data_IF_965718246186
#
_entry.id   IF_965718246186
#
_cell.length_a   1.000
_cell.length_b   1.000
_cell.length_c   1.000
_cell.angle_alpha   90.00
_cell.angle_beta   90.00
_cell.angle_gamma   90.00
#
_symmetry.space_group_name_H-M   'P 1'
#
loop_
_entity.id
_entity.type
_entity.pdbx_description
1 polymer ?
#
# COMPACT_ATOMS: atom_id res chain seq x y z
N UNK A 1 -47.40 46.66 -38.15
CA UNK A 1 -47.06 45.26 -39.02
C UNK A 1 -45.76 44.53 -39.21
N UNK A 2 -44.85 43.59 -38.73
CA UNK A 2 -45.30 42.60 -38.34
C UNK A 2 -45.05 42.30 -36.74
N UNK A 3 -45.89 41.68 -35.50
CA UNK A 3 -46.33 40.16 -35.83
C UNK A 3 -45.27 39.47 -35.49
N UNK A 4 -45.10 39.01 -34.38
CA UNK A 4 -46.12 38.16 -33.26
C UNK A 4 -45.94 38.79 -31.99
N UNK A 5 -46.68 38.82 -31.57
CA UNK A 5 -46.70 38.40 -29.92
C UNK A 5 -47.35 37.33 -29.66
N UNK A 6 -46.99 36.57 -28.62
CA UNK A 6 -47.14 35.64 -27.86
C UNK A 6 -48.46 36.17 -27.02
N UNK A 7 -49.97 35.99 -27.01
CA UNK A 7 -50.30 35.80 -26.12
C UNK A 7 -50.37 35.10 -24.73
N UNK A 8 -50.00 35.80 -23.77
CA UNK A 8 -49.79 35.16 -22.48
C UNK A 8 -48.81 35.93 -21.95
N UNK A 9 -49.10 37.16 -20.78
CA UNK A 9 -48.57 38.37 -20.01
C UNK A 9 -47.33 37.64 -19.11
N UNK A 10 -46.57 36.45 -19.33
CA UNK A 10 -45.45 36.36 -18.62
C UNK A 10 -44.24 36.31 -19.54
N UNK A 11 -43.69 37.32 -18.74
CA UNK A 11 -42.35 37.19 -18.99
C UNK A 11 -41.59 35.65 -19.10
N UNK A 12 -40.86 35.68 -20.24
CA UNK A 12 -40.47 34.28 -20.90
C UNK A 12 -39.31 34.72 -20.06
N UNK A 13 -38.51 34.44 -18.55
CA UNK A 13 -37.23 34.15 -18.47
C UNK A 13 -36.53 32.69 -19.08
N UNK A 14 -35.44 33.21 -20.17
CA UNK A 14 -34.69 32.37 -20.48
C UNK A 14 -33.29 32.33 -19.96
N UNK A 15 -33.15 30.85 -19.83
CA UNK A 15 -31.81 30.32 -19.25
C UNK A 15 -31.15 30.15 -20.18
N UNK A 16 -29.63 31.21 -20.13
CA UNK A 16 -28.74 31.32 -21.25
C UNK A 16 -27.67 30.75 -20.53
N UNK A 17 -26.72 29.94 -21.00
CA UNK A 17 -25.38 29.79 -20.99
C UNK A 17 -24.15 30.40 -21.39
N UNK A 18 -23.08 30.42 -21.19
CA UNK A 18 -22.14 31.37 -22.13
C UNK A 18 -20.91 29.99 -22.05
N UNK A 19 -20.48 30.43 -23.28
CA UNK A 19 -19.60 28.71 -23.89
C UNK A 19 -18.38 29.40 -24.39
N UNK A 20 -17.33 28.72 -24.54
CA UNK A 20 -16.23 29.26 -25.20
C UNK A 20 -15.42 27.73 -26.28
N UNK A 21 -15.59 28.02 -27.25
CA UNK A 21 -14.95 27.27 -28.00
C UNK A 21 -13.50 27.25 -27.59
N UNK A 22 -12.04 26.63 -27.29
CA UNK A 22 -10.90 27.29 -27.44
C UNK A 22 -9.92 27.47 -28.61
N UNK A 23 -10.79 26.65 -29.87
CA UNK A 23 -9.92 26.82 -31.15
C UNK A 23 -10.22 28.13 -31.69
N UNK A 24 -11.43 29.31 -31.10
CA UNK A 24 -11.66 30.39 -31.79
C UNK A 24 -12.77 29.67 -32.66
N UNK A 25 -13.01 29.03 -33.52
CA UNK A 25 -14.31 28.60 -34.63
C UNK A 25 -15.51 29.50 -34.21
N UNK A 26 -16.25 29.40 -35.16
CA UNK A 26 -17.49 29.92 -35.17
C UNK A 26 -18.80 29.20 -34.54
N UNK A 27 -19.39 29.62 -33.96
CA UNK A 27 -20.54 28.85 -33.12
C UNK A 27 -21.39 27.73 -33.57
N UNK A 28 -21.39 26.40 -33.24
CA UNK A 28 -22.03 25.96 -33.53
C UNK A 28 -23.69 26.52 -34.38
N UNK A 29 -24.08 25.75 -35.62
CA UNK A 29 -25.57 26.24 -36.25
C UNK A 29 -26.22 26.25 -35.35
N UNK A 30 -26.65 25.32 -34.35
CA UNK A 30 -27.81 25.06 -33.94
C UNK A 30 -27.36 26.54 -32.82
N UNK A 31 -26.73 27.01 -32.00
CA UNK A 31 -26.54 28.55 -31.28
C UNK A 31 -26.50 29.66 -32.38
N UNK A 32 -26.19 29.54 -33.89
CA UNK A 32 -26.54 30.89 -34.64
C UNK A 32 -27.67 31.78 -34.78
N UNK A 33 -28.77 31.33 -34.51
CA UNK A 33 -29.99 32.05 -34.93
C UNK A 33 -30.16 33.12 -33.30
N UNK A 34 -29.81 33.45 -32.47
CA UNK A 34 -30.39 34.78 -31.78
C UNK A 34 -29.45 35.78 -30.97
N UNK A 35 -29.90 37.12 -32.10
CA UNK A 35 -29.31 38.03 -31.39
C UNK A 35 -29.96 38.14 -29.97
N UNK A 36 -29.45 37.47 -28.76
CA UNK A 36 -29.60 37.72 -27.76
C UNK A 36 -29.64 39.66 -27.26
N UNK A 37 -28.84 40.10 -27.51
CA UNK A 37 -28.47 41.28 -27.28
C UNK A 37 -29.60 41.96 -27.47
N UNK A 38 -30.36 41.91 -28.67
CA UNK A 38 -31.90 42.60 -29.27
C UNK A 38 -32.96 42.07 -28.66
N UNK A 39 -33.00 41.08 -27.45
CA UNK A 39 -33.77 40.31 -26.73
C UNK A 39 -33.75 40.66 -25.43
N UNK A 40 -32.45 42.17 -24.88
CA UNK A 40 -32.04 42.19 -23.86
C UNK A 40 -33.01 43.79 -23.46
N UNK A 41 -33.58 44.03 -22.23
CA UNK A 41 -34.34 45.33 -22.36
C UNK A 41 -33.25 46.53 -21.57
N UNK A 42 -32.49 45.62 -20.74
CA UNK A 42 -31.53 46.70 -19.66
C UNK A 42 -30.30 46.63 -20.80
N UNK A 43 -29.70 47.90 -20.79
CA UNK A 43 -28.14 48.12 -21.84
C UNK A 43 -26.89 47.52 -20.68
N UNK A 44 -27.05 47.24 -19.53
CA UNK A 44 -26.47 46.40 -18.75
C UNK A 44 -26.32 44.72 -18.87
N UNK A 45 -27.38 44.05 -19.50
CA UNK A 45 -27.73 43.06 -20.06
C UNK A 45 -27.22 42.41 -21.61
N UNK A 46 -27.16 43.66 -22.28
CA UNK A 46 -26.78 44.11 -23.84
C UNK A 46 -24.95 43.89 -23.77
N UNK A 47 -24.71 44.61 -22.74
CA UNK A 47 -23.54 44.78 -22.59
C UNK A 47 -22.63 42.80 -21.92
N UNK A 48 -23.54 42.28 -20.90
CA UNK A 48 -22.90 40.71 -20.35
C UNK A 48 -23.35 40.01 -21.65
N UNK A 49 -24.08 40.41 -22.35
CA UNK A 49 -24.77 38.87 -23.67
C UNK A 49 -23.79 39.42 -24.68
N UNK A 50 -22.58 40.26 -24.73
CA UNK A 50 -21.98 40.38 -26.24
C UNK A 50 -20.57 39.62 -25.79
N UNK A 51 -20.39 38.61 -26.87
CA UNK A 51 -18.97 37.78 -26.95
C UNK A 51 -17.66 38.54 -26.20
N UNK A 52 -17.01 38.37 -25.08
CA UNK A 52 -15.64 39.49 -25.06
C UNK A 52 -14.44 38.56 -25.57
N UNK A 53 -14.36 37.66 -25.69
CA UNK A 53 -13.37 36.40 -26.18
C UNK A 53 -13.97 35.56 -27.53
N UNK A 54 -12.91 35.90 -28.64
CA UNK A 54 -12.96 34.90 -29.71
C UNK A 54 -13.16 33.64 -29.02
N UNK A 55 -14.62 33.13 -30.21
CA UNK A 55 -15.09 31.76 -29.63
C UNK A 55 -16.19 31.40 -28.78
N UNK A 56 -16.26 32.58 -28.13
CA UNK A 56 -17.36 32.97 -26.79
C UNK A 56 -18.93 32.99 -27.62
N UNK A 57 -19.63 32.02 -27.25
CA UNK A 57 -21.62 32.52 -27.65
C UNK A 57 -22.26 32.07 -26.28
N UNK A 58 -23.40 32.45 -26.90
CA UNK A 58 -24.55 32.47 -25.94
C UNK A 58 -25.35 31.19 -26.51
N UNK A 59 -25.79 30.27 -25.25
CA UNK A 59 -26.94 29.23 -25.62
C UNK A 59 -28.24 29.10 -24.60
N UNK A 60 -29.04 28.62 -25.32
CA UNK A 60 -30.06 28.10 -24.40
C UNK A 60 -29.50 27.31 -23.24
N UNK A 61 -30.33 26.67 -22.22
CA UNK A 61 -29.97 26.02 -21.31
C UNK A 61 -30.21 24.87 -21.53
N UNK A 62 -31.42 24.58 -22.51
CA UNK A 62 -32.49 24.07 -22.69
C UNK A 62 -31.60 22.72 -24.18
N UNK A 63 -30.70 23.50 -24.79
CA UNK A 63 -29.82 23.02 -26.15
C UNK A 63 -28.44 22.75 -25.31
N UNK A 64 -28.24 23.43 -24.47
CA UNK A 64 -26.72 22.84 -23.57
C UNK A 64 -26.82 21.54 -23.05
N UNK A 65 -28.28 21.11 -22.40
CA UNK A 65 -28.53 20.07 -22.13
C UNK A 65 -28.11 18.79 -23.18
N UNK A 66 -28.89 19.36 -24.50
CA UNK A 66 -29.34 18.61 -25.59
C UNK A 66 -27.42 18.27 -26.38
N UNK A 67 -26.86 18.91 -26.34
CA UNK A 67 -25.39 19.08 -27.20
C UNK A 67 -24.24 18.73 -26.13
N UNK A 68 -24.36 18.97 -24.98
CA UNK A 68 -23.21 18.20 -23.86
C UNK A 68 -23.17 17.04 -23.12
N UNK A 69 -22.52 16.31 -23.20
CA UNK A 69 -22.78 15.11 -22.52
C UNK A 69 -22.18 15.36 -21.25
N UNK A 70 -21.29 15.78 -20.65
CA UNK A 70 -20.58 15.88 -20.00
C UNK A 70 -19.96 17.35 -19.31
N UNK A 71 -20.61 17.71 -18.17
CA UNK A 71 -20.13 18.80 -17.56
C UNK A 71 -19.16 18.62 -16.22
N UNK A 72 -17.89 18.97 -16.17
CA UNK A 72 -17.02 19.08 -15.02
C UNK A 72 -16.48 20.41 -14.66
N UNK A 73 -16.81 20.37 -13.36
CA UNK A 73 -16.20 21.48 -12.41
C UNK A 73 -15.52 21.01 -11.12
N UNK A 74 -14.46 21.99 -11.45
CA UNK A 74 -13.57 22.25 -10.83
C UNK A 74 -13.31 22.92 -9.76
N UNK A 75 -13.47 23.00 -8.65
CA UNK A 75 -13.60 23.85 -7.18
C UNK A 75 -12.23 23.87 -6.75
N UNK A 76 -11.88 25.33 -6.40
CA UNK A 76 -10.72 25.62 -5.17
C UNK A 76 -10.83 24.90 -3.69
N UNK A 77 -12.26 24.94 -3.60
CA UNK A 77 -11.85 24.55 -2.41
C UNK A 77 -13.00 23.53 -2.33
N UNK A 78 -12.31 22.15 -1.15
CA UNK A 78 -13.90 21.02 -1.60
C UNK A 78 -15.93 21.53 -1.27
N UNK A 79 -15.75 22.86 -0.79
CA UNK A 79 -17.03 23.33 -1.01
C UNK A 79 -18.66 22.69 -2.14
N UNK A 80 -19.68 22.58 -1.77
CA UNK A 80 -20.64 22.52 -2.51
C UNK A 80 -20.93 23.43 -3.23
N UNK A 81 -21.21 23.64 -4.66
CA UNK A 81 -21.86 24.64 -5.16
C UNK A 81 -23.51 24.97 -4.74
N UNK A 82 -23.80 24.57 -3.93
CA UNK A 82 -25.25 24.50 -3.36
C UNK A 82 -25.54 25.66 -2.36
N UNK A 83 -24.05 25.82 -1.61
CA UNK A 83 -24.08 26.30 -0.30
C UNK A 83 -23.30 27.94 -0.40
N UNK A 84 -24.05 29.16 -0.23
CA UNK A 84 -22.93 30.05 -0.34
C UNK A 84 -22.33 30.46 0.44
N UNK A 85 -22.03 29.29 1.81
CA UNK A 85 -21.19 29.57 2.57
C UNK A 85 -19.82 29.16 2.42
N UNK A 86 -18.75 29.93 2.51
CA UNK A 86 -17.10 29.19 2.71
C UNK A 86 -17.08 28.24 3.90
N UNK A 87 -16.78 26.87 3.37
CA UNK A 87 -16.91 26.06 5.12
C UNK A 87 -15.12 26.15 4.63
N UNK A 88 -14.53 26.15 6.24
CA UNK A 88 -13.17 25.71 6.60
C UNK A 88 -13.04 24.66 6.57
N UNK A 89 -12.00 23.71 5.74
CA UNK A 89 -11.24 22.52 5.46
C UNK A 89 -10.11 22.24 5.90
N UNK A 90 -10.33 21.31 6.79
CA UNK A 90 -8.73 20.30 7.18
C UNK A 90 -8.92 19.22 5.89
N UNK A 91 -7.16 19.39 5.45
CA UNK A 91 -6.76 18.83 4.58
C UNK A 91 -5.43 17.46 5.00
N UNK A 92 -5.83 16.59 4.98
CA UNK A 92 -4.67 15.60 5.46
C UNK A 92 -4.15 14.64 3.92
N UNK A 93 -2.83 14.80 3.50
CA UNK A 93 -2.42 14.49 2.77
C UNK A 93 -1.78 13.06 2.54
N UNK A 94 -1.92 12.06 2.14
CA UNK A 94 -0.96 10.99 2.06
C UNK A 94 -0.74 10.20 0.56
N UNK A 95 0.90 10.41 0.57
CA UNK A 95 1.08 9.30 -0.53
C UNK A 95 1.72 7.79 -0.27
N UNK A 96 1.44 7.02 -1.05
CA UNK A 96 1.71 5.84 -1.01
C UNK A 96 1.66 5.16 -2.41
N UNK A 97 1.66 3.74 -2.72
CA UNK A 97 2.23 3.05 -3.27
C UNK A 97 1.17 2.01 -3.52
N UNK A 98 1.04 0.98 -4.56
CA UNK A 98 0.33 -0.52 -5.17
C UNK A 98 1.88 -0.72 -5.41
N UNK A 99 2.56 -1.72 -4.93
CA UNK A 99 3.73 -2.28 -5.24
C UNK A 99 3.62 -3.90 -5.19
N UNK A 100 3.75 -4.71 -6.87
CA UNK A 100 3.32 -5.66 -7.21
C UNK A 100 3.69 -6.98 -6.01
N UNK A 101 2.47 -7.51 -6.07
CA UNK A 101 3.13 -8.74 -4.94
C UNK A 101 2.75 -7.82 -3.52
N UNK A 102 2.86 -7.17 -3.08
CA UNK A 102 3.03 -6.56 -1.71
C UNK A 102 1.89 -6.09 -1.19
N UNK A 103 1.25 -4.88 -2.00
CA UNK A 103 0.47 -4.04 -1.85
C UNK A 103 -0.73 -3.47 -2.90
N UNK A 104 -0.27 -3.84 -3.90
CA UNK A 104 -1.13 -4.00 -5.07
C UNK A 104 -2.14 -5.22 -5.21
N UNK A 105 -3.26 -5.06 -3.93
CA UNK A 105 -4.17 -6.07 -3.74
C UNK A 105 -5.15 -6.01 -4.49
N UNK A 106 -5.61 -4.99 -5.41
CA UNK A 106 -6.72 -5.05 -5.71
C UNK A 106 -7.82 -4.58 -5.63
N UNK A 107 -9.54 -4.46 -6.20
CA UNK A 107 -10.86 -4.25 -5.26
C UNK A 107 -11.32 -5.44 -4.21
N UNK A 108 -12.04 -5.15 -3.87
CA UNK A 108 -13.01 -6.01 -2.95
C UNK A 108 -13.33 -7.42 -3.38
N UNK A 109 -13.24 -7.38 -4.71
CA UNK A 109 -13.98 -8.80 -5.59
C UNK A 109 -12.20 -9.82 -5.60
N UNK A 110 -11.01 -9.61 -5.22
CA UNK A 110 -10.19 -10.20 -4.87
C UNK A 110 -9.70 -10.30 -3.31
N UNK A 111 -10.29 -11.11 -2.54
CA UNK A 111 -10.95 -10.95 -0.80
C UNK A 111 -9.16 -11.77 -0.31
N UNK A 112 -9.05 -12.34 -0.87
CA UNK A 112 -7.43 -13.13 -0.79
C UNK A 112 -6.36 -12.09 -0.25
N UNK A 113 -6.59 -10.86 -1.76
CA UNK A 113 -5.26 -9.73 -1.58
C UNK A 113 -5.64 -8.60 -1.24
N UNK A 114 -6.79 -8.33 -1.36
CA UNK A 114 -7.33 -7.09 -0.87
C UNK A 114 -7.35 -6.55 0.63
N UNK A 115 -6.86 -6.92 1.42
CA UNK A 115 -6.76 -6.48 2.69
C UNK A 115 -4.81 -6.14 2.49
N UNK A 116 -3.96 -6.47 1.99
CA UNK A 116 -3.01 -5.78 1.44
C UNK A 116 -2.89 -4.72 0.96
N UNK A 117 -3.75 -4.08 0.50
CA UNK A 117 -3.70 -2.64 0.22
C UNK A 117 -3.24 -1.78 1.23
N UNK A 118 -3.12 -0.26 1.13
CA UNK A 118 -2.44 0.44 2.25
C UNK A 118 -3.98 0.71 2.68
N UNK A 119 -4.07 1.21 4.09
CA UNK A 119 -4.36 1.66 4.81
C UNK A 119 -4.60 2.61 5.66
N UNK A 120 -5.56 3.68 5.58
CA UNK A 120 -5.61 4.61 6.05
C UNK A 120 -6.41 5.56 7.02
N UNK A 121 -5.84 5.55 8.22
CA UNK A 121 -6.71 5.57 9.49
C UNK A 121 -7.94 6.99 9.26
N UNK A 122 -8.99 7.18 9.94
CA UNK A 122 -9.61 8.43 9.88
C UNK A 122 -10.58 8.24 10.89
N UNK A 123 -10.09 9.15 11.46
CA UNK A 123 -10.96 10.14 12.99
C UNK A 123 -11.69 11.42 12.61
N UNK A 124 -13.19 11.13 13.13
CA UNK A 124 -14.08 11.60 12.78
C UNK A 124 -14.68 11.83 14.38
N UNK A 125 -14.06 13.29 15.17
CA UNK A 125 -14.63 12.99 16.70
C UNK A 125 -15.52 13.75 16.69
N UNK A 126 -16.49 14.63 15.86
CA UNK A 126 -17.46 15.87 16.01
C UNK A 126 -18.10 15.85 14.97
N UNK A 127 -19.73 15.56 14.74
CA UNK A 127 -20.30 16.20 13.49
C UNK A 127 -20.07 17.47 13.28
N UNK A 128 -20.66 17.84 12.26
CA UNK A 128 -20.40 19.52 11.79
C UNK A 128 -21.80 20.22 12.35
N UNK A 129 -21.27 21.38 12.23
CA UNK A 129 -22.20 22.02 13.01
C UNK A 129 -23.52 22.47 12.52
N UNK A 130 -23.71 22.51 11.30
CA UNK A 130 -25.26 21.78 10.78
C UNK A 130 -25.88 20.46 10.30
N UNK A 131 -24.62 19.92 10.94
CA UNK A 131 -25.40 18.82 10.66
C UNK A 131 -24.88 17.65 11.58
N UNK A 132 -25.86 16.13 11.51
CA UNK A 132 -25.71 15.03 12.62
C UNK A 132 -24.28 14.63 11.94
N UNK A 133 -23.69 14.42 11.19
CA UNK A 133 -23.01 13.77 10.31
C UNK A 133 -21.49 14.67 10.30
N UNK A 134 -20.76 14.12 9.87
CA UNK A 134 -19.13 14.45 9.55
C UNK A 134 -19.32 14.75 7.81
N UNK A 135 -19.23 15.75 7.21
CA UNK A 135 -18.93 15.78 5.65
C UNK A 135 -17.26 15.66 5.60
N UNK A 136 -17.42 14.44 4.73
CA UNK A 136 -15.84 13.67 4.39
C UNK A 136 -15.87 14.29 2.76
N UNK A 137 -14.80 14.53 1.72
CA UNK A 137 -14.34 14.54 0.67
C UNK A 137 -13.34 13.90 0.52
N UNK A 138 -13.17 12.73 -0.02
CA UNK A 138 -12.00 12.11 -0.31
C UNK A 138 -11.22 11.69 -1.80
N UNK A 139 -10.50 12.21 -2.04
CA UNK A 139 -9.97 12.05 -3.52
C UNK A 139 -8.83 11.33 -3.98
N UNK A 140 -8.46 10.10 -4.55
CA UNK A 140 -7.76 9.62 -4.95
C UNK A 140 -6.90 9.64 -6.02
N UNK A 141 -5.69 9.98 -6.44
CA UNK A 141 -5.30 10.30 -7.67
C UNK A 141 -3.97 9.24 -7.92
N UNK A 142 -4.10 8.62 -9.48
CA UNK A 142 -2.51 8.54 -9.59
C UNK A 142 -1.62 9.28 -10.40
N UNK A 143 -0.35 9.15 -9.78
CA UNK A 143 1.15 9.43 -9.84
C UNK A 143 1.45 9.08 -10.98
N UNK A 144 2.90 9.68 -12.26
CA UNK A 144 3.36 9.10 -12.80
C UNK A 144 2.93 8.87 -14.29
N UNK A 145 1.90 8.70 -14.10
CA UNK A 145 1.41 7.52 -15.81
C UNK A 145 1.48 8.53 -16.90
N UNK A 146 1.31 9.77 -17.12
CA UNK A 146 1.48 10.79 -18.12
C UNK A 146 2.70 11.06 -18.61
N UNK A 147 3.65 10.55 -17.59
CA UNK A 147 5.18 10.70 -17.93
C UNK A 147 5.52 8.98 -18.72
N UNK A 148 4.82 7.69 -18.64
CA UNK A 148 5.34 6.96 -19.10
C UNK A 148 4.17 6.48 -20.15
N UNK A 149 3.74 7.28 -20.91
CA UNK A 149 2.79 7.07 -21.66
C UNK A 149 3.47 6.79 -22.70
N UNK A 150 4.75 7.47 -23.24
CA UNK A 150 5.70 6.73 -24.55
C UNK A 150 5.70 5.71 -23.97
N UNK A 151 6.23 4.71 -22.98
CA UNK A 151 6.47 3.32 -22.68
C UNK A 151 5.09 2.76 -22.81
N UNK A 152 3.71 3.47 -23.25
CA UNK A 152 2.70 2.53 -23.48
C UNK A 152 1.70 2.33 -22.09
N UNK A 153 2.03 3.18 -21.07
CA UNK A 153 1.13 2.71 -20.17
C UNK A 153 0.22 3.82 -19.74
N UNK A 154 -0.79 2.97 -19.55
CA UNK A 154 -2.24 3.25 -19.65
C UNK A 154 -3.02 4.53 -17.89
N UNK A 155 -3.98 4.36 -17.65
CA UNK A 155 -4.50 4.64 -16.60
C UNK A 155 -5.06 3.45 -15.91
N UNK A 156 -4.62 3.45 -14.97
CA UNK A 156 -5.67 2.40 -14.02
C UNK A 156 -6.74 2.56 -13.65
N UNK A 157 -8.26 1.62 -13.40
CA UNK A 157 -8.79 1.59 -13.02
C UNK A 157 -8.47 1.57 -11.67
N UNK A 158 -8.83 2.82 -10.72
CA UNK A 158 -8.78 3.50 -9.55
C UNK A 158 -10.07 3.26 -8.69
N UNK A 159 -10.57 3.17 -7.37
CA UNK A 159 -11.15 3.42 -6.70
C UNK A 159 -10.70 3.18 -5.13
N UNK A 160 -11.68 3.52 -4.15
CA UNK A 160 -11.63 3.37 -2.54
C UNK A 160 -12.56 2.84 -2.13
N UNK A 161 -12.91 1.86 -0.72
CA UNK A 161 -13.91 2.08 0.14
C UNK A 161 -13.24 2.42 1.68
N UNK A 162 -14.56 2.48 2.41
CA UNK A 162 -14.31 3.26 3.48
C UNK A 162 -14.90 2.13 4.60
N UNK A 163 -14.08 1.57 5.34
CA UNK A 163 -14.70 0.85 6.57
C UNK A 163 -14.92 1.31 8.06
N UNK A 164 -15.75 1.43 8.54
CA UNK A 164 -16.15 1.67 10.42
C UNK A 164 -14.81 0.39 10.89
N UNK A 165 -14.94 0.98 11.62
CA UNK A 165 -13.74 0.18 13.02
C UNK A 165 -14.58 -0.07 13.90
N UNK A 166 -14.24 -1.36 14.05
CA UNK A 166 -15.31 -1.86 15.32
C UNK A 166 -14.98 -1.56 16.77
N UNK A 167 -15.86 -1.27 17.67
CA UNK A 167 -15.06 -0.80 18.96
C UNK A 167 -14.17 -1.07 20.13
N UNK A 168 -14.21 -2.38 19.53
CA UNK A 168 -12.66 -3.73 19.95
C UNK A 168 -11.66 -3.34 19.33
N UNK A 169 -11.63 -2.61 18.21
CA UNK A 169 -10.39 -2.25 17.15
C UNK A 169 -10.06 -0.61 17.65
N UNK A 170 -10.70 0.17 18.07
CA UNK A 170 -10.15 1.26 17.94
C UNK A 170 -8.87 1.77 19.04
N UNK A 171 -8.42 2.61 18.06
CA UNK A 171 -6.80 2.84 18.72
C UNK A 171 -6.18 2.15 18.05
N UNK A 172 -5.98 0.38 17.62
CA UNK A 172 -5.34 -0.29 17.48
C UNK A 172 -4.61 0.26 16.10
N UNK A 173 -3.10 0.52 16.07
CA UNK A 173 -2.68 1.01 15.01
C UNK A 173 -2.27 -0.12 14.00
N UNK A 174 -2.41 -1.07 14.13
CA UNK A 174 -2.39 -2.54 13.19
C UNK A 174 -2.59 -2.16 12.32
N UNK A 175 -2.51 -2.86 11.06
CA UNK A 175 -3.46 -3.51 9.67
C UNK A 175 -4.17 -4.37 9.72
N UNK A 176 -5.31 -3.83 9.37
CA UNK A 176 -6.93 -4.95 9.69
C UNK A 176 -6.61 -5.87 8.53
N UNK A 177 -6.53 -6.85 9.13
CA UNK A 177 -6.79 -8.34 8.51
C UNK A 177 -7.88 -8.74 7.55
N UNK A 178 -7.20 -10.06 6.82
CA UNK A 178 -8.53 -10.54 5.38
C UNK A 178 -9.43 -10.60 6.23
N UNK A 179 -9.95 -11.21 7.56
CA UNK A 179 -11.01 -12.18 8.13
C UNK A 179 -11.88 -10.44 8.31
N UNK A 180 -11.50 -9.12 8.62
CA UNK A 180 -12.17 -8.03 8.99
C UNK A 180 -12.53 -7.73 8.07
N UNK A 181 -12.32 -7.79 6.54
CA UNK A 181 -12.73 -7.22 5.18
C UNK A 181 -13.30 -8.55 4.78
N UNK A 182 -13.62 -9.82 5.07
CA UNK A 182 -14.59 -10.59 4.60
C UNK A 182 -16.06 -10.51 5.67
N UNK A 183 -15.88 -10.23 6.87
CA UNK A 183 -16.91 -9.90 7.64
C UNK A 183 -17.82 -8.49 7.51
N UNK A 184 -16.84 -7.66 7.35
CA UNK A 184 -17.65 -6.35 7.40
C UNK A 184 -17.66 -5.68 6.07
N UNK A 185 -18.87 -4.84 6.36
CA UNK A 185 -19.41 -4.46 4.86
C UNK A 185 -18.73 -2.98 4.61
N UNK A 186 -18.57 -2.76 3.77
CA UNK A 186 -18.10 -1.54 3.12
C UNK A 186 -19.26 0.03 3.98
N UNK A 187 -19.13 1.03 4.93
CA UNK A 187 -19.80 1.95 5.32
C UNK A 187 -19.94 3.06 4.13
N UNK A 188 -18.63 3.08 3.01
CA UNK A 188 -18.97 3.95 2.05
C UNK A 188 -17.91 3.40 1.43
N UNK A 189 -18.14 3.78 -0.09
CA UNK A 189 -17.38 3.54 -1.58
C UNK A 189 -17.51 4.29 -2.17
N UNK A 190 -16.82 4.44 -3.33
CA UNK A 190 -16.70 4.76 -4.82
C UNK A 190 -18.02 3.84 -5.52
N UNK A 191 -18.70 4.92 -6.52
CA UNK A 191 -20.06 4.23 -7.00
C UNK A 191 -19.12 3.30 -8.16
N UNK A 192 -17.97 3.70 -9.03
CA UNK A 192 -17.29 2.96 -9.58
C UNK A 192 -15.89 2.97 -9.88
N UNK A 193 -14.95 1.49 -9.86
CA UNK A 193 -13.95 2.41 -10.24
C UNK A 193 -13.66 2.91 -11.54
N UNK A 194 -13.08 3.78 -11.70
CA UNK A 194 -13.01 4.81 -12.99
C UNK A 194 -11.54 4.54 -13.60
N UNK A 195 -11.16 4.63 -14.87
CA UNK A 195 -10.04 4.66 -15.91
C UNK A 195 -9.70 6.65 -15.89
N UNK A 196 -9.60 7.03 -14.94
CA UNK A 196 -9.46 8.10 -14.60
C UNK A 196 -7.64 8.75 -13.65
N UNK A 197 -7.58 10.08 -14.12
CA UNK A 197 -6.34 10.42 -12.71
C UNK A 197 -6.61 10.25 -11.44
N UNK A 198 -7.81 10.96 -11.57
CA UNK A 198 -8.57 10.97 -9.93
C UNK A 198 -9.80 10.77 -10.28
N UNK A 199 -10.26 10.41 -8.67
CA UNK A 199 -11.75 9.89 -8.20
C UNK A 199 -12.08 10.68 -6.98
N UNK A 200 -12.79 11.33 -7.34
CA UNK A 200 -13.39 12.38 -6.01
C UNK A 200 -14.68 12.07 -5.76
N UNK A 201 -14.80 11.62 -4.06
CA UNK A 201 -16.42 11.50 -3.71
C UNK A 201 -16.65 12.07 -2.62
N UNK A 202 -17.58 12.69 -2.12
CA UNK A 202 -18.12 13.32 -1.26
C UNK A 202 -18.88 12.41 -0.58
N UNK A 203 -18.74 12.69 1.05
CA UNK A 203 -19.41 11.85 2.09
C UNK A 203 -20.21 11.71 3.37
N UNK A 204 -21.16 11.95 3.76
CA UNK A 204 -21.44 12.25 5.13
C UNK A 204 -21.56 10.91 6.17
N UNK A 205 -20.68 11.18 6.75
CA UNK A 205 -20.05 9.93 7.66
C UNK A 205 -20.89 10.40 9.18
N UNK A 206 -21.35 9.17 10.28
CA UNK A 206 -21.26 9.11 11.38
C UNK A 206 -19.87 10.10 12.13
N UNK A 207 -20.35 10.33 13.11
CA UNK A 207 -18.77 10.60 13.87
C UNK A 207 -17.87 9.46 14.52
N UNK A 208 -16.90 8.93 14.40
CA UNK A 208 -16.50 7.60 14.14
C UNK A 208 -15.48 7.53 13.97
N UNK A 209 -14.56 5.84 13.89
CA UNK A 209 -13.27 6.37 13.58
C UNK A 209 -13.34 4.85 12.62
N UNK A 210 -12.91 5.35 11.36
CA UNK A 210 -13.07 4.74 9.63
C UNK A 210 -11.24 4.28 9.30
N UNK A 211 -11.61 3.62 8.15
CA UNK A 211 -10.34 3.09 7.31
C UNK A 211 -11.01 3.28 6.07
N UNK A 212 -9.94 3.56 5.45
CA UNK A 212 -9.77 4.02 3.80
C UNK A 212 -8.61 3.20 3.52
N UNK A 213 -9.58 2.32 2.04
CA UNK A 213 -8.99 1.24 1.36
C UNK A 213 -8.34 1.69 0.17
N UNK A 214 -7.47 2.81 -0.22
CA UNK A 214 -7.69 2.67 -2.03
C UNK A 214 -6.72 1.27 -2.26
N UNK A 215 -7.84 1.42 -4.14
CA UNK A 215 -6.67 0.56 -4.55
C UNK A 215 -7.21 0.46 -6.33
N UNK A 216 -6.59 -0.17 -6.66
CA UNK A 216 -6.77 -0.51 -8.27
C UNK A 216 -7.80 -1.63 -8.41
N UNK A 217 -8.56 -1.70 -9.37
CA UNK A 217 -9.69 -3.03 -9.84
C UNK A 217 -9.18 -4.00 -9.67
N UNK A 218 -7.58 -4.48 -10.94
CA UNK A 218 -7.13 -5.94 -10.49
C UNK A 218 -6.39 -5.35 -9.71
N UNK A 219 -5.58 -6.91 -9.11
CA UNK A 219 -4.57 -7.11 -8.36
C UNK A 219 -3.32 -6.64 -9.27
N UNK A 220 -2.13 -6.77 -8.28
CA UNK A 220 -0.64 -6.68 -9.12
C UNK A 220 -0.67 -5.65 -10.31
N UNK A 221 -1.14 -4.55 -9.99
CA UNK A 221 -1.16 -2.98 -10.65
C UNK A 221 -0.59 -2.01 -9.85
N UNK A 222 1.15 -1.86 -10.48
CA UNK A 222 2.01 -1.00 -9.69
C UNK A 222 1.29 0.22 -10.49
N UNK A 223 1.68 1.21 -9.61
CA UNK A 223 1.46 2.98 -9.41
C UNK A 223 1.66 3.50 -8.22
N UNK A 224 1.98 4.74 -8.48
CA UNK A 224 2.13 5.57 -6.73
C UNK A 224 0.85 6.10 -7.08
N UNK A 225 0.04 6.85 -5.93
CA UNK A 225 -1.26 7.51 -5.29
C UNK A 225 -1.06 8.61 -4.78
N UNK A 226 -1.71 9.73 -4.62
CA UNK A 226 -2.45 10.49 -3.54
C UNK A 226 -3.37 10.69 -2.83
N UNK A 227 -3.40 9.95 -2.21
CA UNK A 227 -4.46 10.45 -0.85
C UNK A 227 -4.90 11.67 -0.37
N UNK A 228 -6.01 12.51 -0.41
CA UNK A 228 -7.09 13.47 0.14
C UNK A 228 -7.42 13.02 0.62
N UNK A 229 -7.38 13.65 2.27
CA UNK A 229 -9.27 13.79 2.55
C UNK A 229 -9.02 15.01 3.37
N UNK A 230 -10.54 15.18 3.06
CA UNK A 230 -10.73 16.64 3.26
C UNK A 230 -12.24 16.62 4.05
N UNK A 231 -11.89 17.40 5.45
CA UNK A 231 -12.78 17.62 6.30
C UNK A 231 -13.40 18.86 6.94
N UNK A 232 -14.70 18.99 7.26
CA UNK A 232 -15.37 20.24 7.79
C UNK A 232 -14.88 20.81 9.16
N UNK A 233 -14.89 19.54 10.22
CA UNK A 233 -14.51 19.33 11.33
C UNK A 233 -13.19 19.10 11.71
N UNK A 234 -12.78 18.92 13.18
CA UNK A 234 -10.69 18.69 12.71
C UNK A 234 -11.22 17.48 12.72
N UNK A 235 -10.58 16.81 11.98
CA UNK A 235 -10.73 14.95 12.16
C UNK A 235 -8.45 14.93 11.60
N UNK A 236 -8.41 13.74 12.66
CA UNK A 236 -7.19 13.10 12.12
C UNK A 236 -6.99 11.84 10.95
N UNK A 237 -5.93 11.82 10.52
CA UNK A 237 -5.99 10.59 9.42
C UNK A 237 -4.21 10.36 9.09
N UNK A 238 -4.44 8.88 9.73
CA UNK A 238 -2.69 8.59 9.60
C UNK A 238 -2.64 7.20 9.10
N UNK A 239 -1.51 7.05 8.44
CA UNK A 239 -1.17 6.07 7.55
C UNK A 239 -1.19 4.46 8.86
N UNK A 240 -2.04 3.42 8.98
CA UNK A 240 -2.11 2.37 9.50
C UNK A 240 -0.34 1.36 8.41
N UNK A 241 0.46 1.89 9.78
CA UNK A 241 1.54 1.47 9.43
C UNK A 241 1.96 -0.14 10.85
N UNK A 242 2.50 -1.43 10.65
CA UNK A 242 2.71 -1.76 12.03
C UNK A 242 3.87 -1.45 12.72
N UNK A 243 4.10 -1.21 13.49
CA UNK A 243 5.19 -0.96 14.48
C UNK A 243 6.57 -2.14 14.34
N UNK A 244 7.43 -1.97 14.04
CA UNK A 244 8.52 -3.24 13.63
C UNK A 244 9.03 -3.74 15.11
N UNK A 245 8.89 -4.83 14.87
CA UNK A 245 8.92 -5.94 16.34
C UNK A 245 9.32 -6.90 16.06
N UNK A 246 10.61 -7.69 16.84
CA UNK A 246 10.94 -9.28 16.53
C UNK A 246 10.79 -10.10 17.77
N UNK A 247 10.12 -10.68 17.98
CA UNK A 247 9.85 -11.73 19.04
C UNK A 247 11.38 -11.84 19.72
N UNK A 248 11.89 -11.62 21.31
CA UNK A 248 12.80 -11.67 21.34
C UNK A 248 13.26 -12.92 21.19
N UNK A 249 14.61 -13.33 20.45
CA UNK A 249 15.49 -14.18 20.50
C UNK A 249 16.06 -13.98 21.98
N UNK A 250 15.63 -15.80 22.57
CA UNK A 250 16.08 -16.07 23.83
C UNK A 250 17.64 -16.34 24.20
N UNK A 251 18.06 -15.17 24.58
CA UNK A 251 19.49 -14.53 24.79
C UNK A 251 20.44 -15.88 25.18
N UNK A 252 20.66 -16.97 24.79
CA UNK A 252 21.49 -18.29 25.01
C UNK A 252 22.37 -17.60 26.56
N UNK A 253 22.86 -16.42 26.55
CA UNK A 253 24.23 -16.20 27.43
C UNK A 253 23.32 -16.09 28.85
N UNK A 254 22.05 -15.42 28.80
CA UNK A 254 20.99 -15.78 30.63
C UNK A 254 21.21 -17.08 31.26
N UNK A 255 20.73 -18.36 30.20
CA UNK A 255 20.89 -19.72 31.07
C UNK A 255 22.25 -20.71 30.34
N UNK A 256 23.40 -20.28 31.42
CA UNK A 256 24.17 -21.14 31.42
C UNK A 256 24.71 -20.39 33.21
N UNK A 257 23.76 -21.86 33.83
CA UNK A 257 24.40 -22.37 35.17
C UNK A 257 25.27 -23.55 34.99
N UNK A 258 26.43 -23.53 35.47
CA UNK A 258 27.27 -24.62 35.06
C UNK A 258 27.04 -25.95 35.69
N UNK A 259 26.09 -26.46 35.05
CA UNK A 259 25.50 -27.78 35.52
C UNK A 259 25.93 -28.62 34.33
N UNK A 260 26.33 -29.72 34.65
CA UNK A 260 26.81 -30.91 33.75
C UNK A 260 24.84 -31.70 33.62
N UNK A 261 24.57 -30.94 32.63
CA UNK A 261 23.15 -31.61 31.79
C UNK A 261 23.56 -32.71 31.05
N UNK A 262 23.36 -33.55 31.42
CA UNK A 262 23.67 -34.90 30.57
C UNK A 262 23.20 -34.35 29.02
N UNK A 263 24.34 -35.04 27.93
CA UNK A 263 24.11 -34.35 26.61
C UNK A 263 22.97 -35.20 25.81
N UNK A 264 21.72 -34.65 25.45
CA UNK A 264 20.50 -35.65 24.88
C UNK A 264 20.82 -36.67 23.79
N UNK A 265 20.70 -37.57 23.50
CA UNK A 265 20.84 -38.40 22.87
C UNK A 265 20.36 -38.12 21.01
N UNK A 266 20.14 -36.55 21.40
CA UNK A 266 19.72 -36.05 19.46
C UNK A 266 20.59 -35.19 20.10
N UNK A 267 21.61 -34.65 20.33
CA UNK A 267 22.37 -33.86 20.45
C UNK A 267 23.96 -34.43 20.81
N UNK A 268 23.90 -35.88 20.81
CA UNK A 268 24.78 -36.70 20.59
C UNK A 268 24.89 -37.42 18.62
N UNK A 269 23.57 -37.60 18.35
CA UNK A 269 23.52 -37.47 16.75
C UNK A 269 23.84 -36.34 16.22
N UNK A 270 23.08 -34.94 16.69
CA UNK A 270 23.64 -33.69 15.90
C UNK A 270 25.19 -33.44 16.01
N UNK A 271 25.75 -34.16 17.20
CA UNK A 271 26.97 -33.99 17.44
C UNK A 271 27.98 -34.79 16.10
N UNK A 272 27.69 -35.73 15.68
CA UNK A 272 28.08 -36.65 15.34
C UNK A 272 27.84 -36.07 13.70
N UNK A 273 27.00 -36.22 13.31
CA UNK A 273 26.66 -35.19 12.09
C UNK A 273 27.44 -33.66 11.60
N UNK A 274 27.78 -33.05 12.60
CA UNK A 274 28.48 -32.05 12.96
C UNK A 274 29.92 -32.70 12.45
N UNK A 275 30.40 -33.58 13.23
CA UNK A 275 32.14 -33.99 12.77
C UNK A 275 32.23 -34.38 11.80
N UNK A 276 31.30 -35.28 10.77
CA UNK A 276 31.03 -36.00 9.50
C UNK A 276 31.08 -34.57 8.65
N UNK A 277 30.31 -33.85 9.13
CA UNK A 277 30.30 -32.21 7.94
C UNK A 277 31.31 -31.15 7.87
N UNK A 278 32.08 -30.95 9.24
CA UNK A 278 33.06 -30.23 9.54
C UNK A 278 34.63 -30.80 9.24
N UNK A 279 34.61 -31.95 9.62
CA UNK A 279 35.84 -32.88 9.49
C UNK A 279 36.88 -32.52 10.54
N UNK A 280 38.07 -32.54 9.97
CA UNK A 280 39.36 -32.22 10.73
C UNK A 280 39.65 -30.66 11.73
N UNK A 281 38.83 -29.40 11.43
CA UNK A 281 39.36 -28.33 11.55
C UNK A 281 37.82 -28.24 12.44
N UNK A 282 36.91 -28.99 12.73
CA UNK A 282 35.53 -28.82 13.35
C UNK A 282 34.99 -27.51 13.11
N UNK A 283 35.42 -26.95 11.96
CA UNK A 283 34.20 -25.93 11.66
C UNK A 283 33.34 -25.84 10.04
N UNK A 284 32.63 -25.05 9.84
CA UNK A 284 31.72 -25.55 8.61
C UNK A 284 32.06 -24.58 8.17
N UNK A 285 32.70 -24.51 6.75
CA UNK A 285 32.82 -23.85 5.74
C UNK A 285 31.18 -23.12 4.96
N UNK A 286 30.97 -22.18 3.72
CA UNK A 286 29.93 -22.23 2.94
C UNK A 286 29.66 -23.59 2.01
N UNK A 287 30.93 -24.10 1.51
CA UNK A 287 30.46 -25.30 0.71
C UNK A 287 29.97 -26.09 1.40
N UNK A 288 30.46 -26.91 2.64
CA UNK A 288 30.18 -27.96 3.51
C UNK A 288 28.82 -27.31 3.88
N UNK A 289 28.05 -26.41 4.36
CA UNK A 289 27.17 -25.89 4.49
C UNK A 289 25.77 -26.22 3.07
N UNK A 290 26.35 -25.49 2.38
CA UNK A 290 25.38 -25.99 0.95
C UNK A 290 25.33 -27.98 0.66
N UNK A 291 26.62 -28.32 0.95
CA UNK A 291 26.19 -29.68 0.91
C UNK A 291 25.44 -30.29 1.48
N UNK A 292 25.45 -29.80 3.21
CA UNK A 292 24.71 -30.19 3.95
C UNK A 292 23.49 -30.40 3.57
N UNK A 293 23.14 -28.60 3.59
CA UNK A 293 21.34 -28.45 3.52
C UNK A 293 20.85 -28.48 2.27
N UNK A 294 21.19 -29.21 1.22
CA UNK A 294 21.01 -29.57 -0.25
C UNK A 294 20.85 -31.04 -0.17
N UNK A 295 21.20 -31.81 0.75
CA UNK A 295 21.44 -32.90 0.90
C UNK A 295 19.84 -33.65 1.79
N UNK A 296 19.56 -32.40 2.78
CA UNK A 296 18.55 -32.26 3.49
C UNK A 296 17.10 -32.40 2.77
N UNK A 297 17.54 -30.76 1.84
CA UNK A 297 16.17 -30.59 1.02
C UNK A 297 15.87 -31.54 0.00
N UNK A 298 17.03 -32.93 -0.59
CA UNK A 298 16.97 -33.57 -1.38
C UNK A 298 16.09 -35.15 -0.58
N UNK A 299 16.13 -34.87 0.38
CA UNK A 299 15.19 -36.26 1.28
C UNK A 299 13.85 -35.61 1.00
N UNK A 300 13.72 -34.26 1.60
CA UNK A 300 12.20 -33.96 1.25
C UNK A 300 11.92 -33.56 0.15
N UNK A 301 11.16 -34.67 -0.57
CA UNK A 301 10.55 -34.61 -2.29
C UNK A 301 9.64 -33.90 -2.33
N UNK A 302 8.85 -33.33 -1.03
CA UNK A 302 7.77 -32.16 -1.56
C UNK A 302 8.27 -30.81 -1.64
N UNK A 303 10.09 -30.45 -1.59
CA UNK A 303 10.50 -29.12 -1.98
C UNK A 303 10.67 -29.14 -2.92
N UNK A 304 9.86 -28.65 -4.07
CA UNK A 304 10.51 -28.42 -5.38
C UNK A 304 11.75 -27.65 -5.44
N UNK A 305 13.12 -27.06 -5.31
CA UNK A 305 13.94 -26.25 -5.32
C UNK A 305 15.10 -26.72 -5.80
N UNK A 306 16.46 -25.72 -6.41
CA UNK A 306 17.07 -25.71 -6.63
C UNK A 306 18.03 -25.75 -5.32
N UNK A 307 17.67 -26.25 -4.79
CA UNK A 307 18.47 -26.17 -2.97
C UNK A 307 19.07 -24.60 -3.11
N UNK A 308 19.83 -24.14 -1.82
CA UNK A 308 20.79 -23.59 -1.18
C UNK A 308 21.99 -22.90 -2.01
N UNK A 309 21.36 -22.00 -3.08
CA UNK A 309 22.71 -21.16 -3.36
C UNK A 309 23.75 -21.35 -2.14
N UNK A 310 25.46 -20.95 -3.45
CA UNK A 310 26.65 -20.42 -2.49
C UNK A 310 26.24 -19.62 -1.68
N UNK A 311 26.00 -18.48 -2.34
CA UNK A 311 25.90 -16.52 -1.98
C UNK A 311 24.79 -17.23 -0.38
N UNK A 312 23.49 -17.94 -0.96
CA UNK A 312 23.04 -17.93 0.31
C UNK A 312 23.54 -18.33 1.37
N UNK A 313 24.65 -19.51 1.37
CA UNK A 313 25.08 -19.94 2.57
C UNK A 313 26.67 -19.10 3.28
N UNK A 314 26.93 -18.09 2.16
CA UNK A 314 27.85 -17.58 2.80
C UNK A 314 27.44 -16.67 3.28
N UNK A 315 25.97 -15.91 3.03
CA UNK A 315 25.38 -14.61 3.64
C UNK A 315 25.37 -15.28 5.50
N UNK A 316 24.39 -16.61 5.27
CA UNK A 316 23.89 -17.67 6.90
C UNK A 316 25.32 -17.39 7.49
N UNK A 317 25.96 -18.08 6.82
CA UNK A 317 27.38 -17.87 7.88
C UNK A 317 27.89 -16.26 8.44
N UNK A 318 28.00 -15.49 7.84
CA UNK A 318 28.25 -14.12 8.23
C UNK A 318 27.54 -13.31 9.36
N UNK A 319 26.20 -14.13 8.95
CA UNK A 319 25.02 -13.26 9.67
C UNK A 319 24.92 -14.10 11.08
N UNK A 320 25.28 -15.21 11.60
CA UNK A 320 25.62 -16.13 12.44
C UNK A 320 26.78 -16.45 12.88
N UNK A 321 27.92 -16.05 12.53
CA UNK A 321 29.76 -15.65 12.90
C UNK A 321 29.36 -14.94 13.82
N UNK A 322 29.59 -14.96 15.35
CA UNK A 322 29.50 -14.22 16.16
C UNK A 322 31.05 -14.45 16.75
N UNK A 323 31.60 -15.01 16.72
CA UNK A 323 33.09 -14.98 16.72
C UNK A 323 34.30 -14.41 15.76
N UNK A 324 33.82 -13.84 14.47
CA UNK A 324 34.52 -13.44 13.09
C UNK A 324 35.34 -14.10 12.69
N UNK A 325 35.17 -15.58 12.87
CA UNK A 325 36.11 -16.62 12.35
C UNK A 325 36.03 -16.71 10.69
N UNK A 326 34.51 -16.43 10.15
CA UNK A 326 34.20 -16.89 8.65
C UNK A 326 33.81 -18.17 8.54
N UNK A 327 33.42 -18.79 9.53
CA UNK A 327 32.91 -20.00 9.76
C UNK A 327 31.78 -20.62 10.67
N UNK A 328 31.21 -21.68 10.54
CA UNK A 328 30.52 -21.93 11.70
C UNK A 328 31.17 -23.03 12.96
N UNK A 329 30.69 -22.68 13.99
CA UNK A 329 31.46 -23.35 15.28
C UNK A 329 30.06 -24.54 15.13
N UNK A 330 30.31 -25.49 16.05
CA UNK A 330 28.85 -26.14 16.54
C UNK A 330 27.66 -25.58 17.23
N UNK A 331 27.88 -24.93 17.87
CA UNK A 331 27.03 -23.77 18.74
C UNK A 331 26.45 -22.81 17.73
N UNK A 332 26.98 -22.40 16.77
CA UNK A 332 26.44 -21.38 16.16
C UNK A 332 25.28 -22.71 14.59
N UNK A 333 26.12 -23.62 14.41
CA UNK A 333 25.46 -24.10 13.36
C UNK A 333 24.43 -24.93 14.42
N UNK A 334 24.16 -25.27 15.16
CA UNK A 334 23.21 -26.24 16.17
C UNK A 334 21.94 -24.77 16.20
N UNK A 335 22.13 -23.99 16.29
CA UNK A 335 21.22 -22.48 16.53
C UNK A 335 20.78 -22.29 14.77
N UNK A 336 21.60 -22.35 13.87
CA UNK A 336 21.06 -21.87 12.36
C UNK A 336 20.16 -23.01 12.19
N UNK A 337 20.86 -24.01 12.62
CA UNK A 337 19.63 -25.55 12.22
C UNK A 337 18.48 -25.47 13.25
N UNK A 338 18.65 -25.43 13.84
CA UNK A 338 17.23 -25.21 14.71
C UNK A 338 16.09 -24.16 13.92
N UNK A 339 16.67 -23.19 13.61
CA UNK A 339 16.27 -22.28 13.16
C UNK A 339 15.08 -22.58 11.79
N UNK A 340 16.02 -23.26 10.74
CA UNK A 340 16.39 -23.46 9.26
C UNK A 340 15.08 -24.61 9.62
N UNK A 341 14.87 -25.28 10.70
CA UNK A 341 14.11 -26.37 11.06
C UNK A 341 12.68 -25.75 11.47
N UNK A 342 12.44 -24.97 12.43
CA UNK A 342 11.06 -23.62 12.59
C UNK A 342 10.74 -23.33 11.24
N UNK A 343 11.56 -22.57 10.69
CA UNK A 343 11.34 -21.44 9.15
C UNK A 343 10.54 -22.89 8.32
N UNK A 344 11.24 -23.74 8.02
CA UNK A 344 10.78 -24.83 6.98
C UNK A 344 9.19 -24.91 7.04
N UNK A 345 9.21 -25.83 8.75
CA UNK A 345 7.09 -25.82 9.23
C UNK A 345 6.56 -24.88 8.82
N UNK A 346 6.88 -23.45 9.31
CA UNK A 346 5.78 -22.50 8.56
C UNK A 346 6.23 -22.28 7.17
N UNK A 347 7.07 -22.62 6.21
CA UNK A 347 6.73 -22.71 5.19
C UNK A 347 6.19 -23.19 4.52
N UNK A 348 6.00 -24.79 4.92
CA UNK A 348 5.75 -26.06 4.55
C UNK A 348 3.75 -25.96 4.75
N UNK A 349 3.78 -24.96 5.57
CA UNK A 349 2.34 -24.55 5.96
C UNK A 349 1.82 -23.59 5.35
N UNK A 350 2.38 -22.28 4.69
CA UNK A 350 1.42 -21.42 4.24
C UNK A 350 2.41 -21.83 2.55
N UNK A 351 2.98 -22.57 2.01
CA UNK A 351 2.52 -23.52 0.73
C UNK A 351 1.56 -24.21 0.41
N UNK A 352 0.46 -23.91 0.65
CA UNK A 352 -0.64 -24.35 0.64
C UNK A 352 -1.05 -25.23 -0.65
N UNK A 353 -0.94 -24.91 -1.71
CA UNK A 353 -0.83 -25.10 -3.22
C UNK A 353 0.23 -26.13 -3.66
N UNK A 354 1.10 -26.60 -2.66
CA UNK A 354 2.44 -27.18 -2.39
C UNK A 354 3.38 -26.74 -4.11
N UNK A 355 3.26 -25.42 -4.76
CA UNK A 355 3.87 -24.99 -5.64
C UNK A 355 5.47 -25.04 -5.17
N UNK A 356 5.89 -25.08 -4.07
CA UNK A 356 7.00 -25.02 -3.27
C UNK A 356 7.57 -23.66 -3.71
N UNK A 357 6.84 -22.58 -3.79
CA UNK A 357 6.80 -21.37 -2.92
C UNK A 357 6.08 -20.90 -2.44
N UNK A 358 6.46 -19.33 -2.24
CA UNK A 358 5.36 -18.85 -0.97
C UNK A 358 5.45 -17.47 -1.90
N UNK A 359 3.99 -17.20 -1.94
CA UNK A 359 3.36 -15.68 -2.62
C UNK A 359 3.74 -14.93 -1.56
N UNK A 360 4.07 -13.46 -2.50
CA UNK A 360 4.37 -12.30 -1.91
C UNK A 360 3.08 -11.99 -0.76
N UNK A 361 2.32 -12.61 -1.02
CA UNK A 361 0.90 -12.04 -0.12
C UNK A 361 1.01 -13.35 1.25
N UNK A 362 1.18 -14.67 1.31
CA UNK A 362 1.80 -15.12 2.48
C UNK A 362 2.36 -15.18 3.11
N UNK A 363 3.73 -14.67 2.58
CA UNK A 363 5.10 -14.14 3.17
C UNK A 363 4.73 -13.03 4.21
N UNK A 364 3.67 -12.20 4.21
CA UNK A 364 3.26 -11.53 5.35
C UNK A 364 2.76 -12.57 6.62
N UNK A 365 2.10 -12.89 6.37
CA UNK A 365 1.39 -14.18 7.18
C UNK A 365 2.69 -14.91 8.07
N UNK A 366 3.76 -15.64 6.95
CA UNK A 366 4.98 -16.45 7.01
C UNK A 366 5.76 -15.68 8.26
N UNK A 367 6.27 -14.34 7.43
CA UNK A 367 6.99 -13.71 8.55
C UNK A 367 6.53 -13.26 9.54
N UNK A 368 5.28 -13.18 10.10
CA UNK A 368 4.52 -12.89 11.61
C UNK A 368 4.82 -13.65 12.00
N UNK A 369 4.43 -15.20 11.26
CA UNK A 369 4.04 -16.41 12.43
C UNK A 369 5.76 -16.94 12.70
N UNK A 370 6.75 -16.31 11.67
CA UNK A 370 8.07 -16.62 12.59
C UNK A 370 8.68 -15.63 13.04
N UNK A 371 7.84 -14.69 13.90
CA UNK A 371 8.28 -13.73 14.61
C UNK A 371 8.97 -12.49 14.39
N UNK A 372 8.17 -12.15 13.19
CA UNK A 372 8.88 -10.73 12.59
C UNK A 372 7.35 -10.20 12.27
N UNK A 373 7.63 -9.09 12.95
CA UNK A 373 6.49 -7.95 12.77
C UNK A 373 7.21 -6.33 12.15
N UNK A 374 6.95 -6.44 10.65
CA UNK A 374 6.91 -5.40 9.73
C UNK A 374 6.20 -4.33 8.93
N UNK A 375 6.54 -3.15 9.10
CA UNK A 375 6.06 -2.35 8.38
C UNK A 375 5.72 -2.65 6.77
N UNK A 376 4.90 -1.82 6.12
CA UNK A 376 4.35 -2.34 4.83
C UNK A 376 5.55 -1.97 3.89
N UNK A 377 6.51 -1.30 3.97
CA UNK A 377 7.83 -0.56 3.48
C UNK A 377 8.59 -1.24 3.65
N UNK A 378 9.09 -2.05 5.18
CA UNK A 378 9.77 -3.21 4.27
C UNK A 378 9.54 -4.62 4.09
N UNK A 379 7.88 -4.81 3.74
CA UNK A 379 7.53 -5.72 3.39
C UNK A 379 7.75 -5.66 1.69
N UNK A 380 7.61 -4.39 1.13
CA UNK A 380 8.09 -3.95 -0.14
C UNK A 380 9.26 -4.28 -0.14
N UNK A 381 10.44 -4.04 0.25
CA UNK A 381 11.77 -4.09 0.48
C UNK A 381 12.36 -5.69 0.09
N UNK A 382 11.54 -6.47 1.22
CA UNK A 382 11.27 -7.93 1.04
C UNK A 382 11.24 -8.52 -0.18
N UNK A 383 10.31 -7.97 -0.38
CA UNK A 383 9.81 -8.31 -2.08
C UNK A 383 10.37 -8.05 -3.44
N UNK A 384 10.74 -6.99 -3.52
CA UNK A 384 11.63 -6.45 -4.48
C UNK A 384 13.08 -6.78 -4.69
N UNK A 385 13.78 -7.36 -3.24
CA UNK A 385 14.84 -8.51 -3.20
C UNK A 385 14.96 -9.73 -3.07
N UNK A 386 13.59 -10.10 -2.81
CA UNK A 386 13.94 -11.76 -2.67
C UNK A 386 12.56 -12.76 -3.09
N UNK A 387 11.93 -12.37 -4.30
CA UNK A 387 10.72 -12.19 -4.39
C UNK A 387 10.79 -12.47 -6.25
N UNK A 388 10.83 -13.86 -6.81
CA UNK A 388 11.28 -13.60 -8.17
C UNK A 388 9.75 -12.95 -9.51
N UNK A 389 10.59 -13.22 -10.40
CA UNK A 389 9.84 -12.34 -11.79
C UNK A 389 7.95 -12.43 -11.29
N UNK A 390 7.38 -13.79 -10.71
CA UNK A 390 6.04 -14.03 -10.65
C UNK A 390 5.84 -13.64 -9.36
N UNK A 391 6.75 -13.10 -8.34
CA UNK A 391 6.24 -12.44 -7.10
C UNK A 391 6.04 -13.60 -5.77
N UNK A 392 6.98 -14.34 -6.26
CA UNK A 392 6.85 -15.80 -5.22
C UNK A 392 8.39 -16.24 -5.10
N UNK A 393 8.59 -16.65 -3.47
CA UNK A 393 9.80 -16.46 -2.83
C UNK A 393 9.43 -18.17 -2.66
N UNK A 394 10.71 -18.74 -2.85
CA UNK A 394 11.03 -20.17 -3.39
C UNK A 394 12.48 -20.33 -1.70
N UNK A 395 11.79 -21.32 -1.27
CA UNK A 395 12.97 -22.12 0.11
C UNK A 395 14.00 -21.30 0.29
N UNK A 396 15.23 -21.14 -0.85
CA UNK A 396 16.10 -20.29 -0.65
C UNK A 396 16.25 -19.20 -0.47
N UNK A 397 15.42 -18.22 -0.88
CA UNK A 397 15.27 -17.17 -0.87
C UNK A 397 14.58 -16.70 0.39
N UNK A 398 13.09 -17.36 1.00
CA UNK A 398 13.16 -17.21 2.36
C UNK A 398 13.40 -17.33 3.57
N UNK A 399 14.50 -18.49 3.72
CA UNK A 399 15.45 -19.00 4.37
C UNK A 399 16.36 -17.80 4.63
N UNK A 400 16.72 -17.60 3.20
CA UNK A 400 18.05 -16.15 3.09
C UNK A 400 17.24 -14.99 3.63
N UNK A 401 16.35 -14.63 3.10
CA UNK A 401 15.45 -13.29 4.06
C UNK A 401 15.69 -13.34 5.36
N UNK A 402 14.71 -14.46 6.08
CA UNK A 402 14.90 -14.65 7.78
C UNK A 402 16.13 -14.55 8.00
N UNK A 403 17.37 -15.27 7.92
CA UNK A 403 18.15 -15.07 8.64
C UNK A 403 18.93 -14.01 8.19
N UNK A 404 19.04 -12.99 7.01
CA UNK A 404 19.10 -11.99 7.47
C UNK A 404 18.43 -10.81 7.99
N UNK A 405 17.41 -11.02 7.99
CA UNK A 405 16.17 -10.05 8.85
C UNK A 405 16.64 -10.36 10.39
N UNK A 406 16.40 -11.37 10.84
CA UNK A 406 17.33 -11.87 12.20
C UNK A 406 18.54 -11.50 12.90
N UNK A 407 19.41 -11.63 11.71
CA UNK A 407 20.85 -10.86 12.05
C UNK A 407 21.02 -9.39 11.78
N UNK A 408 20.19 -8.93 10.63
CA UNK A 408 19.74 -7.39 10.90
C UNK A 408 19.09 -6.65 12.12
N UNK A 409 18.64 -7.76 12.88
CA UNK A 409 17.60 -7.35 14.61
C UNK A 409 18.85 -7.14 15.45
N UNK A 410 19.79 -8.44 15.31
CA UNK A 410 20.75 -9.09 16.57
C UNK A 410 21.70 -7.76 16.22
N UNK A 411 22.40 -7.53 15.48
CA UNK A 411 23.14 -6.49 15.21
C UNK A 411 22.83 -5.11 15.48
N UNK A 412 21.62 -4.25 15.41
CA UNK A 412 20.73 -3.26 15.41
C UNK A 412 20.87 -3.05 17.08
N UNK A 413 20.00 -4.18 17.84
CA UNK A 413 19.88 -4.65 19.29
C UNK A 413 21.62 -4.53 20.04
N UNK A 414 22.53 -5.00 19.51
CA UNK A 414 23.96 -4.74 19.64
C UNK A 414 24.74 -3.51 20.16
N UNK A 415 24.27 -2.60 18.90
CA UNK A 415 24.23 -0.81 18.78
C UNK A 415 23.36 -0.07 19.53
N UNK A 416 22.18 -0.25 20.10
CA UNK A 416 20.97 0.16 20.25
C UNK A 416 21.47 -0.29 21.93
N UNK A 417 22.03 0.68 22.44
CA UNK A 417 22.42 0.40 24.28
C UNK A 417 21.24 1.13 25.25
N UNK A 418 21.05 2.09 24.39
CA UNK A 418 20.01 2.80 25.22
C UNK A 418 18.53 2.32 25.14
N UNK A 419 18.20 2.08 23.97
CA UNK A 419 17.16 1.36 23.35
C UNK A 419 16.07 2.59 22.85
N UNK A 420 16.78 3.43 22.26
CA UNK A 420 16.03 4.80 21.75
C UNK A 420 15.54 4.52 20.84
N UNK A 421 16.09 3.34 20.18
CA UNK A 421 15.70 3.19 18.64
C UNK A 421 16.33 3.70 17.45
N UNK A 422 18.07 4.70 17.62
CA UNK A 422 18.81 5.35 16.92
C UNK A 422 20.11 4.80 17.26
N UNK A 423 20.73 4.40 16.14
CA UNK A 423 21.87 3.83 16.21
C UNK A 423 22.80 4.45 15.76
N UNK A 424 23.91 5.26 16.22
CA UNK A 424 25.22 6.22 15.64
C UNK A 424 26.29 5.35 15.40
N UNK A 425 26.75 5.65 13.74
CA UNK A 425 27.67 5.01 13.31
C UNK A 425 28.45 5.42 12.65
N UNK A 426 29.88 5.30 12.61
CA UNK A 426 30.62 5.83 11.76
C UNK A 426 31.13 5.16 10.35
N UNK A 427 31.89 5.66 9.26
CA UNK A 427 31.89 5.34 8.22
C UNK A 427 32.00 3.55 8.20
N UNK A 428 33.22 3.21 8.93
CA UNK A 428 33.97 2.07 8.99
C UNK A 428 32.86 0.75 9.82
N UNK A 429 31.94 1.69 10.98
CA UNK A 429 31.60 0.41 11.19
C UNK A 429 30.28 -0.24 10.26
N UNK A 430 29.55 1.25 9.48
CA UNK A 430 28.85 1.17 8.89
C UNK A 430 28.96 -0.14 7.41
N UNK A 431 30.29 0.63 7.37
CA UNK A 431 30.98 -0.63 6.27
C UNK A 431 30.91 -1.91 6.56
N UNK A 432 31.61 -2.19 7.96
CA UNK A 432 31.91 -3.55 8.33
C UNK A 432 29.95 -4.19 8.64
N UNK A 433 29.21 -3.19 8.99
CA UNK A 433 27.53 -4.14 8.76
C UNK A 433 27.42 -4.22 8.08
N UNK A 434 27.19 -3.74 6.59
CA UNK A 434 26.32 -3.53 5.55
C UNK A 434 27.53 -4.38 4.59
N UNK A 435 28.68 -4.58 4.57
CA UNK A 435 29.40 -5.81 3.84
C UNK A 435 29.75 -6.77 3.95
N UNK A 436 29.74 -7.17 5.69
CA UNK A 436 29.80 -8.57 6.27
C UNK A 436 28.27 -9.37 6.19
N UNK A 437 27.59 -8.69 6.32
CA UNK A 437 26.10 -9.29 6.61
C UNK A 437 25.24 -9.27 5.19
#
# INVERSE_FOLDING_TARGET
MHAGKRKDGKDLMIRLVRVRDPWGVAPPPACKSNDWAALATSEQDKERLRPTEQGEFWMCFEEFKKNFTKLEICNLTPDTLEDDQMLKWNVTIHEGRWVKGCSAGGCRNFPDTYWTNPQFRLVLPEADAKEKTCTVVVALMQKGRRKERSLGATLHNIGFAIYEVPKEMKGNQQQLPKDFFLYNASTARCKSYVNMREVTERFCLKPGEYVIIPSTFDPHKESEFLLRVFSESRSSSEVIDKEIEVEPVMDIKKKIKPFEEEETEEEKQFRAIFQQIAGDDMQINANELRTVLNRVIAKHKELKTEGFSLESCRSMIALMDTDGTGHLNLQEFKHLWNKIKKWKLVFTRYDTDKSSTISSFEMRNALTEAGFQLNNQLYDIICMRYANENMELDFDSYISCLVRLEGMFRAFRAFDRDGDGIIKLNVFEWLQLTMYA
#
